data_IF_660888593113
#
_entry.id   IF_660888593113
#
_cell.length_a   1.000
_cell.length_b   1.000
_cell.length_c   1.000
_cell.angle_alpha   90.00
_cell.angle_beta   90.00
_cell.angle_gamma   90.00
#
_symmetry.space_group_name_H-M   'P 1'
#
loop_
_entity.id
_entity.type
_entity.pdbx_description
1 polymer ?
#
# COMPACT_ATOMS: atom_id res chain seq x y z
N UNK A 1 -32.38 17.90 -16.66
CA UNK A 1 -32.04 18.91 -15.73
C UNK A 1 -30.19 19.11 -15.53
N UNK A 2 -29.18 20.42 -16.09
CA UNK A 2 -27.94 20.17 -16.31
C UNK A 2 -27.75 20.88 -15.00
N UNK A 3 -27.20 19.60 -14.33
CA UNK A 3 -26.18 19.87 -13.33
C UNK A 3 -25.79 21.09 -13.23
N UNK A 4 -26.00 21.91 -11.98
CA UNK A 4 -25.29 23.41 -11.48
C UNK A 4 -23.54 23.14 -11.69
N UNK A 5 -22.68 23.54 -12.28
CA UNK A 5 -21.33 23.51 -12.46
C UNK A 5 -21.00 23.55 -10.63
N UNK A 6 -19.44 22.72 -10.26
CA UNK A 6 -19.61 22.33 -8.90
C UNK A 6 -18.75 24.06 -8.91
N UNK A 7 -18.18 24.40 -6.91
CA UNK A 7 -17.77 25.64 -7.06
C UNK A 7 -16.06 25.01 -7.58
N UNK A 8 -15.12 25.96 -7.90
CA UNK A 8 -14.33 25.86 -8.01
C UNK A 8 -13.28 25.65 -6.67
N UNK A 9 -13.42 26.31 -5.94
CA UNK A 9 -12.32 26.24 -4.36
C UNK A 9 -12.40 25.49 -4.37
N UNK A 10 -11.58 24.66 -3.37
CA UNK A 10 -11.46 23.52 -2.53
C UNK A 10 -11.62 23.93 -1.63
N UNK A 11 -11.58 24.60 -0.95
CA UNK A 11 -12.14 25.06 0.78
C UNK A 11 -13.89 25.19 0.51
N UNK A 12 -14.54 25.44 -0.42
CA UNK A 12 -16.00 25.38 -0.04
C UNK A 12 -16.52 23.72 0.19
N UNK A 13 -15.76 22.89 -0.03
CA UNK A 13 -15.97 21.26 0.61
C UNK A 13 -15.61 20.67 1.70
N UNK A 14 -14.64 22.09 2.41
CA UNK A 14 -14.77 21.67 3.84
C UNK A 14 -15.42 21.59 4.64
N UNK A 15 -15.55 20.36 5.69
CA UNK A 15 -16.07 21.07 6.48
C UNK A 15 -15.63 21.37 7.57
N UNK A 16 -16.77 21.69 8.97
CA UNK A 16 -15.76 22.69 9.94
C UNK A 16 -15.35 21.88 10.57
N UNK A 17 -14.43 22.21 11.54
CA UNK A 17 -13.68 20.90 12.26
C UNK A 17 -14.89 20.13 13.61
N UNK A 18 -15.81 21.22 14.28
CA UNK A 18 -16.61 20.69 14.65
C UNK A 18 -17.64 20.09 13.93
N UNK A 19 -18.06 20.03 12.81
CA UNK A 19 -18.72 19.12 11.73
C UNK A 19 -18.14 17.80 11.49
N UNK A 20 -16.68 17.89 10.90
CA UNK A 20 -15.61 16.68 10.67
C UNK A 20 -15.49 15.88 11.90
N UNK A 21 -15.36 16.80 13.39
CA UNK A 21 -14.79 15.47 14.53
C UNK A 21 -16.50 14.95 14.93
N UNK A 22 -17.35 15.29 14.22
CA UNK A 22 -19.36 14.47 14.68
C UNK A 22 -18.99 13.81 13.31
N UNK A 23 -19.13 13.81 12.29
CA UNK A 23 -19.14 12.83 11.09
C UNK A 23 -18.42 11.84 11.62
N UNK A 24 -17.11 12.19 11.60
CA UNK A 24 -15.64 10.61 12.48
C UNK A 24 -16.71 9.70 13.13
N UNK A 25 -17.03 10.71 14.54
CA UNK A 25 -17.69 9.62 15.63
C UNK A 25 -18.74 9.01 14.92
N UNK A 26 -19.56 9.57 14.17
CA UNK A 26 -20.79 8.67 13.70
C UNK A 26 -20.18 7.83 12.99
N UNK A 27 -19.39 7.79 12.48
CA UNK A 27 -18.85 6.74 11.22
C UNK A 27 -18.25 5.41 12.24
N UNK A 28 -17.75 5.65 13.33
CA UNK A 28 -16.98 5.50 14.41
C UNK A 28 -18.08 4.24 15.16
N UNK A 29 -18.95 4.51 15.27
CA UNK A 29 -20.31 4.05 16.38
C UNK A 29 -20.77 2.46 15.21
N UNK A 30 -20.80 2.74 13.78
CA UNK A 30 -20.73 1.85 12.79
C UNK A 30 -20.02 0.63 12.66
N UNK A 31 -18.85 1.88 12.24
CA UNK A 31 -17.12 1.15 11.26
C UNK A 31 -16.30 1.36 12.27
N UNK A 32 -15.78 0.86 13.36
CA UNK A 32 -14.68 1.36 14.77
C UNK A 32 -13.72 0.73 13.51
N UNK A 33 -13.47 -0.73 13.01
CA UNK A 33 -11.98 -0.48 12.22
C UNK A 33 -11.42 0.34 11.13
N UNK A 34 -12.49 1.03 10.51
CA UNK A 34 -11.69 1.66 9.15
C UNK A 34 -11.64 3.15 10.13
N UNK A 35 -12.11 3.96 10.91
CA UNK A 35 -12.24 4.82 11.72
C UNK A 35 -10.66 4.53 12.72
N UNK A 36 -10.37 3.63 13.15
CA UNK A 36 -9.34 3.33 13.74
C UNK A 36 -8.02 3.68 12.66
N UNK A 37 -8.24 2.76 12.15
CA UNK A 37 -7.45 2.81 11.41
C UNK A 37 -6.96 4.32 10.18
N UNK A 38 -7.63 4.70 10.01
CA UNK A 38 -7.44 6.31 9.04
C UNK A 38 -7.30 7.03 10.54
N UNK A 39 -7.50 7.09 11.77
CA UNK A 39 -6.84 7.99 12.95
C UNK A 39 -5.60 7.73 12.89
N UNK A 40 -4.83 6.29 13.09
CA UNK A 40 -3.14 6.34 12.98
C UNK A 40 -2.76 7.09 11.49
N UNK A 41 -3.22 6.59 10.54
CA UNK A 41 -3.05 7.59 9.01
C UNK A 41 -2.59 8.88 9.66
N UNK A 42 -3.85 9.23 10.02
CA UNK A 42 -3.20 11.24 10.26
C UNK A 42 -2.68 11.32 11.53
N UNK A 43 -2.76 10.71 12.50
CA UNK A 43 -2.19 11.27 14.04
C UNK A 43 -1.52 10.24 14.39
N UNK A 44 -0.90 9.86 13.70
CA UNK A 44 0.84 8.74 14.22
C UNK A 44 1.66 8.92 12.85
N UNK A 45 1.35 9.88 11.98
CA UNK A 45 2.10 10.00 10.74
C UNK A 45 2.67 11.37 11.01
N UNK A 46 3.97 10.61 11.41
CA UNK A 46 5.37 12.00 12.25
C UNK A 46 6.10 11.93 10.88
N UNK A 47 5.40 12.83 9.76
CA UNK A 47 6.61 13.40 8.92
C UNK A 47 7.57 14.50 9.46
N UNK A 48 7.45 14.85 10.79
CA UNK A 48 8.36 15.73 11.23
C UNK A 48 9.44 14.82 12.21
N UNK A 49 9.35 13.47 12.25
CA UNK A 49 10.12 12.66 12.72
C UNK A 49 11.55 12.61 11.58
N UNK A 50 11.02 12.50 10.12
CA UNK A 50 11.98 13.48 8.64
C UNK A 50 12.73 14.34 9.17
N UNK A 51 12.55 14.99 10.35
CA UNK A 51 13.32 16.57 10.51
C UNK A 51 15.06 15.90 10.87
N UNK A 52 15.48 14.75 10.47
CA UNK A 52 16.71 14.63 10.84
C UNK A 52 17.19 14.39 9.57
N UNK A 53 16.94 13.09 9.16
CA UNK A 53 17.60 12.70 7.53
C UNK A 53 16.54 12.84 6.32
N UNK A 54 15.26 13.27 6.11
CA UNK A 54 14.40 13.22 5.39
C UNK A 54 13.40 13.95 5.59
N UNK A 55 13.77 15.34 4.15
CA UNK A 55 13.30 16.37 4.32
C UNK A 55 11.79 16.44 4.13
N UNK A 56 10.88 16.82 4.87
CA UNK A 56 9.52 17.43 4.52
C UNK A 56 9.67 17.16 3.01
N UNK A 57 8.84 16.52 3.04
CA UNK A 57 8.43 16.55 1.50
C UNK A 57 7.92 17.77 0.54
N UNK A 58 8.26 18.91 -0.40
CA UNK A 58 7.80 20.24 -0.51
C UNK A 58 6.60 19.47 -1.26
N UNK A 59 5.24 20.55 -0.53
CA UNK A 59 3.84 20.05 -1.01
C UNK A 59 3.16 21.31 -1.31
N UNK A 60 2.56 21.51 -2.36
CA UNK A 60 1.51 22.61 -2.48
C UNK A 60 0.20 22.43 -1.63
N UNK A 61 0.00 21.25 -1.24
CA UNK A 61 -1.56 20.79 -0.85
C UNK A 61 -1.62 21.78 0.49
N UNK A 62 -2.91 23.01 0.72
CA UNK A 62 -3.11 23.39 1.47
C UNK A 62 -3.09 22.70 2.88
N UNK A 63 -2.61 23.51 3.98
CA UNK A 63 -2.43 23.39 5.88
C UNK A 63 -4.14 22.37 6.15
N UNK A 64 -5.04 22.49 4.83
CA UNK A 64 -6.50 22.41 6.14
C UNK A 64 -6.41 21.35 4.89
N UNK A 65 -6.36 20.56 4.31
CA UNK A 65 -6.42 19.19 3.46
C UNK A 65 -5.42 18.05 4.45
N UNK A 66 -4.30 18.75 4.89
CA UNK A 66 -3.18 17.85 5.48
C UNK A 66 -3.80 16.89 6.18
N UNK A 67 -3.68 15.62 6.51
CA UNK A 67 -4.08 14.25 7.38
C UNK A 67 -3.83 14.77 8.81
N UNK A 68 -2.37 15.42 9.18
CA UNK A 68 -2.70 15.66 10.73
C UNK A 68 -3.42 16.54 11.24
N UNK A 69 -4.26 17.40 10.07
CA UNK A 69 -5.90 18.57 10.55
C UNK A 69 -7.24 17.76 10.87
N UNK A 70 -6.84 16.32 9.98
CA UNK A 70 -8.40 15.26 10.29
C UNK A 70 -9.04 15.78 9.38
N UNK A 71 -8.97 16.45 8.14
CA UNK A 71 -10.32 17.10 7.53
C UNK A 71 -11.20 16.20 7.41
N UNK A 72 -12.70 16.68 6.90
CA UNK A 72 -13.61 15.97 6.70
C UNK A 72 -13.74 16.77 5.60
N UNK A 73 -14.53 16.69 4.24
CA UNK A 73 -14.82 17.41 2.78
C UNK A 73 -15.86 16.62 2.50
N UNK A 74 -16.80 17.15 1.65
CA UNK A 74 -17.41 16.47 0.74
C UNK A 74 -16.60 16.39 -0.77
N UNK A 75 -17.03 15.16 -1.31
CA UNK A 75 -16.75 14.79 -2.46
C UNK A 75 -17.16 14.67 -3.67
N UNK A 76 -16.69 16.17 -4.83
CA UNK A 76 -17.01 16.70 -5.68
C UNK A 76 -17.58 14.43 -6.47
N UNK A 77 -18.32 14.76 -7.37
CA UNK A 77 -18.50 14.04 -8.40
C UNK A 77 -18.85 14.41 -9.56
N UNK A 78 -19.08 13.87 -10.70
CA UNK A 78 -19.63 13.53 -11.64
C UNK A 78 -19.94 12.39 -13.02
N UNK A 79 -20.99 12.35 -13.43
CA UNK A 79 -21.30 11.10 -14.30
C UNK A 79 -20.67 11.53 -15.75
N UNK A 80 -20.33 10.90 -16.30
CA UNK A 80 -20.12 10.59 -17.98
C UNK A 80 -20.60 9.58 -19.06
N UNK A 81 -20.52 9.23 -19.91
CA UNK A 81 -20.78 7.87 -20.74
C UNK A 81 -19.71 7.25 -20.69
N UNK A 82 -19.86 6.09 -20.92
CA UNK A 82 -18.75 5.16 -20.59
C UNK A 82 -17.72 5.76 -21.62
N UNK A 83 -18.41 5.50 -22.84
CA UNK A 83 -17.05 5.93 -24.22
C UNK A 83 -15.62 6.82 -23.33
N UNK A 84 -16.52 7.86 -22.87
CA UNK A 84 -15.34 8.60 -21.79
C UNK A 84 -14.20 8.45 -20.78
N UNK A 85 -14.41 7.25 -20.74
CA UNK A 85 -13.21 6.71 -19.58
C UNK A 85 -12.93 5.10 -20.13
N UNK A 86 -11.66 5.01 -19.78
CA UNK A 86 -11.28 3.38 -19.70
C UNK A 86 -11.16 2.93 -18.48
N UNK A 87 -11.80 2.00 -18.33
CA UNK A 87 -12.08 1.05 -17.36
C UNK A 87 -11.41 -0.04 -17.36
N UNK A 88 -10.49 0.02 -16.01
CA UNK A 88 -9.46 -1.44 -15.41
C UNK A 88 -10.31 -2.31 -14.55
N UNK A 89 -10.11 -3.49 -14.10
CA UNK A 89 -11.12 -4.22 -13.72
C UNK A 89 -10.19 -5.69 -13.24
N UNK A 90 -10.01 -6.44 -11.63
CA UNK A 90 -9.67 -7.57 -11.67
C UNK A 90 -10.97 -8.19 -12.11
N UNK A 91 -10.59 -9.28 -12.94
CA UNK A 91 -11.46 -9.87 -13.32
C UNK A 91 -12.64 -10.57 -11.98
N UNK A 92 -12.02 -10.84 -10.72
CA UNK A 92 -12.46 -11.64 -9.83
C UNK A 92 -12.79 -10.98 -8.64
N UNK A 93 -13.08 -9.88 -9.02
CA UNK A 93 -13.57 -8.76 -8.39
C UNK A 93 -14.81 -7.92 -9.15
N UNK A 94 -16.10 -7.35 -8.91
CA UNK A 94 -17.27 -6.61 -8.94
C UNK A 94 -16.57 -5.23 -9.12
N UNK A 95 -17.44 -4.70 -10.11
CA UNK A 95 -17.39 -3.10 -10.33
C UNK A 95 -18.49 -2.53 -9.01
N UNK A 96 -17.36 -1.67 -8.25
CA UNK A 96 -18.09 -1.13 -7.08
C UNK A 96 -19.26 -0.14 -7.62
N UNK A 97 -19.98 -0.32 -6.40
CA UNK A 97 -21.36 -0.19 -6.94
C UNK A 97 -21.37 2.03 -7.07
N UNK A 98 -20.64 2.56 -6.36
CA UNK A 98 -20.47 3.93 -6.79
C UNK A 98 -19.41 4.03 -7.62
N UNK A 99 -18.92 3.22 -8.57
CA UNK A 99 -18.49 3.96 -9.88
C UNK A 99 -19.90 4.27 -10.75
N UNK A 100 -20.33 2.97 -11.06
CA UNK A 100 -21.93 3.41 -11.50
C UNK A 100 -22.83 4.27 -11.73
N UNK A 101 -22.87 4.93 -12.81
CA UNK A 101 -23.86 5.90 -13.30
C UNK A 101 -25.12 5.70 -12.97
N UNK A 102 -25.97 7.17 -12.78
CA UNK A 102 -27.66 6.66 -12.51
C UNK A 102 -28.53 6.20 -13.58
N UNK A 103 -27.95 6.59 -15.00
CA UNK A 103 -27.94 5.67 -15.83
C UNK A 103 -27.02 4.85 -16.05
N UNK A 104 -27.68 3.46 -16.25
CA UNK A 104 -26.73 2.05 -17.27
C UNK A 104 -25.55 2.19 -17.89
N UNK A 105 -25.40 3.25 -18.83
CA UNK A 105 -24.77 3.55 -19.95
C UNK A 105 -23.31 4.37 -19.52
N UNK A 106 -22.99 4.98 -18.16
CA UNK A 106 -21.92 5.59 -17.72
C UNK A 106 -21.28 5.43 -16.45
N UNK A 107 -20.33 5.89 -16.44
CA UNK A 107 -19.69 5.84 -14.86
C UNK A 107 -19.55 7.13 -14.20
N UNK A 108 -19.85 7.06 -12.55
CA UNK A 108 -19.69 8.02 -11.86
C UNK A 108 -17.95 8.22 -11.77
N UNK A 109 -17.93 9.62 -11.31
CA UNK A 109 -16.04 9.95 -10.91
C UNK A 109 -16.00 10.93 -10.03
N UNK A 110 -15.68 10.12 -8.65
CA UNK A 110 -15.35 10.89 -7.65
C UNK A 110 -13.95 11.84 -7.56
N UNK A 111 -14.12 13.17 -7.19
CA UNK A 111 -12.84 13.77 -7.74
C UNK A 111 -12.43 14.48 -6.05
N UNK A 112 -11.23 14.63 -6.05
CA UNK A 112 -10.66 15.21 -4.88
C UNK A 112 -10.74 16.77 -4.87
N UNK A 113 -11.30 17.74 -4.16
CA UNK A 113 -11.45 18.80 -4.03
C UNK A 113 -10.59 19.83 -4.72
N UNK A 114 -9.08 19.30 -4.41
CA UNK A 114 -7.86 20.09 -4.62
C UNK A 114 -7.86 20.10 -6.27
N UNK A 115 -8.43 19.31 -7.32
CA UNK A 115 -8.67 18.57 -8.65
C UNK A 115 -9.80 19.63 -8.99
N UNK A 116 -10.90 19.83 -8.26
CA UNK A 116 -12.00 19.84 -9.47
C UNK A 116 -11.71 21.55 -10.44
N UNK A 117 -10.80 22.22 -9.76
CA UNK A 117 -10.59 23.32 -10.74
C UNK A 117 -9.73 22.60 -12.38
N UNK A 118 -9.21 21.55 -11.87
CA UNK A 118 -8.09 21.10 -13.15
C UNK A 118 -9.41 19.94 -14.08
N UNK A 119 -10.74 19.82 -13.85
CA UNK A 119 -11.42 18.94 -14.69
C UNK A 119 -13.02 20.06 -14.90
N UNK A 120 -12.79 21.41 -14.64
CA UNK A 120 -13.74 22.60 -14.72
C UNK A 120 -13.02 23.52 -16.09
N UNK A 121 -11.72 23.25 -16.17
CA UNK A 121 -10.98 23.89 -17.39
C UNK A 121 -10.48 23.06 -18.92
N UNK A 122 -11.27 21.85 -18.27
CA UNK A 122 -11.56 20.99 -19.82
C UNK A 122 -12.90 21.10 -19.87
N UNK A 123 -13.42 20.76 -20.90
CA UNK A 123 -14.77 20.58 -22.14
C UNK A 123 -14.82 18.94 -21.30
N UNK A 124 -15.13 18.54 -20.64
CA UNK A 124 -16.21 17.16 -20.13
C UNK A 124 -17.29 16.86 -20.96
N UNK A 125 -16.76 16.46 -22.35
CA UNK A 125 -18.06 15.93 -23.09
C UNK A 125 -18.93 15.10 -22.39
N UNK A 126 -20.33 15.69 -22.65
CA UNK A 126 -21.24 14.65 -21.81
C UNK A 126 -21.66 14.63 -20.37
N UNK A 127 -20.63 14.95 -19.56
CA UNK A 127 -20.42 15.27 -18.17
C UNK A 127 -21.47 15.95 -17.74
N UNK A 128 -22.13 15.36 -16.45
CA UNK A 128 -22.58 16.15 -15.60
C UNK A 128 -22.45 15.92 -13.92
N UNK A 129 -22.26 17.07 -13.20
CA UNK A 129 -21.68 17.62 -12.25
C UNK A 129 -23.39 16.89 -11.22
N UNK A 130 -22.83 16.06 -9.94
CA UNK A 130 -23.62 16.05 -9.13
C UNK A 130 -23.91 17.15 -8.14
N UNK A 131 -24.64 16.83 -7.22
CA UNK A 131 -24.71 17.33 -5.86
C UNK A 131 -23.79 16.29 -5.44
N UNK A 132 -22.82 16.82 -4.21
CA UNK A 132 -21.73 15.50 -3.35
C UNK A 132 -22.71 15.09 -2.34
N UNK A 133 -22.47 13.56 -2.64
CA UNK A 133 -23.20 12.70 -1.33
C UNK A 133 -21.95 11.87 -0.52
N UNK A 134 -20.64 11.99 -0.81
CA UNK A 134 -19.99 11.26 -0.41
C UNK A 134 -19.09 12.29 0.58
N UNK A 135 -19.13 11.88 1.87
CA UNK A 135 -17.89 12.42 2.67
C UNK A 135 -16.71 11.51 2.23
N UNK A 136 -15.81 12.17 2.52
CA UNK A 136 -14.34 11.76 2.54
C UNK A 136 -12.87 12.39 3.34
N UNK A 137 -11.99 11.74 4.12
CA UNK A 137 -11.11 12.15 4.35
C UNK A 137 -10.09 11.55 4.13
N UNK A 138 -8.85 12.38 4.28
CA UNK A 138 -7.19 11.81 3.31
C UNK A 138 -6.56 10.99 4.21
N UNK A 139 -5.81 9.76 4.14
CA UNK A 139 -4.83 9.23 4.74
C UNK A 139 -3.66 9.75 4.47
N UNK A 140 -2.59 9.49 4.88
CA UNK A 140 -1.05 9.94 5.36
C UNK A 140 -0.75 10.25 3.59
N UNK A 141 -1.05 9.90 2.58
CA UNK A 141 -0.66 9.90 1.43
C UNK A 141 -1.21 10.69 0.78
N UNK A 142 -2.27 11.88 1.51
CA UNK A 142 -3.02 12.91 0.60
C UNK A 142 -4.40 12.48 -0.10
N UNK A 143 -3.68 11.76 -0.79
CA UNK A 143 -4.80 11.08 -2.14
C UNK A 143 -5.38 10.03 -2.16
N UNK A 144 -4.96 9.68 -1.36
CA UNK A 144 -5.66 7.94 -0.59
C UNK A 144 -6.39 8.67 0.63
N UNK A 145 -8.07 8.01 0.37
CA UNK A 145 -9.19 8.76 0.98
C UNK A 145 -10.39 7.44 1.47
N UNK A 146 -10.38 7.64 2.77
CA UNK A 146 -11.24 6.78 3.28
C UNK A 146 -12.99 7.66 3.20
N UNK A 147 -13.72 7.16 2.25
CA UNK A 147 -15.08 7.65 2.06
C UNK A 147 -16.46 7.08 2.42
N UNK A 148 -17.11 7.40 2.48
CA UNK A 148 -18.73 7.36 2.55
C UNK A 148 -19.65 8.08 2.81
N UNK A 149 -21.01 7.29 2.17
CA UNK A 149 -22.20 7.99 2.09
C UNK A 149 -22.51 8.11 3.47
N UNK A 150 -22.99 9.48 4.00
CA UNK A 150 -23.53 9.96 5.57
C UNK A 150 -24.94 8.53 6.08
N UNK A 151 -25.85 8.53 4.99
CA UNK A 151 -26.92 8.17 5.36
C UNK A 151 -27.32 6.74 4.90
N UNK A 152 -26.06 6.03 3.84
CA UNK A 152 -26.42 4.77 3.35
C UNK A 152 -26.46 3.60 3.99
N UNK A 153 -25.93 3.88 5.17
CA UNK A 153 -25.91 2.55 6.20
C UNK A 153 -24.88 1.73 5.70
N UNK A 154 -24.10 1.84 4.42
CA UNK A 154 -22.81 1.29 3.58
C UNK A 154 -21.72 1.46 4.29
N UNK A 155 -20.90 0.33 4.54
CA UNK A 155 -19.52 0.26 4.82
C UNK A 155 -18.91 1.24 3.69
N UNK A 156 -17.84 2.37 4.69
CA UNK A 156 -17.12 3.39 4.41
C UNK A 156 -15.86 2.32 3.19
N UNK A 157 -15.17 2.70 2.55
CA UNK A 157 -14.79 2.39 1.24
C UNK A 157 -13.18 3.19 0.91
N UNK A 158 -12.15 2.69 0.28
CA UNK A 158 -11.08 3.72 0.58
C UNK A 158 -10.93 4.26 -1.28
N UNK A 159 -10.53 4.80 -1.38
CA UNK A 159 -10.14 5.15 -3.23
C UNK A 159 -8.50 5.74 -2.97
N UNK A 160 -7.72 6.12 -4.05
CA UNK A 160 -7.02 6.89 -4.37
C UNK A 160 -7.28 7.75 -5.81
N UNK A 161 -7.57 8.89 -5.78
CA UNK A 161 -7.66 10.15 -6.37
C UNK A 161 -6.06 10.81 -7.29
N UNK A 162 -6.75 11.15 -8.49
CA UNK A 162 -5.92 12.34 -8.85
C UNK A 162 -6.20 13.41 -8.03
N UNK A 163 -4.76 14.03 -7.57
CA UNK A 163 -4.79 15.64 -6.99
C UNK A 163 -3.39 16.29 -7.82
N UNK A 164 -4.44 16.90 -8.26
CA UNK A 164 -3.41 18.06 -9.22
C UNK A 164 -2.34 19.62 -8.61
N UNK A 165 -1.97 18.51 -7.55
CA UNK A 165 -1.01 19.23 -7.12
C UNK A 165 1.03 18.84 -6.84
N UNK A 166 1.96 19.04 -6.15
CA UNK A 166 2.96 19.15 -6.25
C UNK A 166 3.04 18.28 -4.73
N UNK A 167 3.71 17.09 -4.18
CA UNK A 167 3.57 16.72 -3.22
C UNK A 167 5.21 15.49 -3.58
N UNK A 168 6.36 15.89 -3.04
CA UNK A 168 7.08 15.18 -3.16
C UNK A 168 8.15 15.19 -4.44
N UNK A 169 8.02 16.87 -4.88
CA UNK A 169 8.26 16.88 -6.03
C UNK A 169 7.60 16.40 -7.53
N UNK A 170 6.45 15.28 -7.15
CA UNK A 170 5.82 14.95 -8.17
C UNK A 170 4.43 15.38 -8.33
N UNK A 171 3.87 15.80 -9.76
CA UNK A 171 2.46 15.58 -9.73
C UNK A 171 1.73 14.33 -9.06
N UNK A 172 0.70 14.64 -8.52
CA UNK A 172 -0.05 12.86 -8.10
C UNK A 172 -0.94 12.91 -8.82
N UNK A 173 -1.38 13.24 -9.52
CA UNK A 173 -2.54 12.18 -11.10
C UNK A 173 -1.98 10.88 -10.98
N UNK A 174 -3.08 10.40 -10.69
CA UNK A 174 -3.27 8.80 -10.86
C UNK A 174 -3.46 8.58 -12.09
N UNK A 175 -2.54 8.33 -13.16
CA UNK A 175 -2.68 8.31 -14.81
C UNK A 175 -2.76 6.74 -15.46
N UNK A 176 -2.98 6.76 -16.44
CA UNK A 176 -3.54 5.55 -16.79
C UNK A 176 -2.34 4.58 -16.67
N UNK A 177 -1.23 4.32 -16.81
CA UNK A 177 0.19 3.73 -16.49
C UNK A 177 0.20 3.41 -15.32
N UNK A 178 -0.21 3.68 -13.91
CA UNK A 178 0.10 4.06 -12.54
C UNK A 178 -1.04 2.62 -12.37
N UNK A 179 -2.97 3.00 -13.38
CA UNK A 179 -3.72 2.31 -12.80
C UNK A 179 -3.55 0.82 -13.67
N UNK A 180 -3.23 1.32 -14.79
CA UNK A 180 -3.04 -0.12 -15.66
C UNK A 180 -2.10 -1.17 -14.48
N UNK A 181 -0.88 -0.84 -14.10
CA UNK A 181 -0.08 -1.39 -13.40
C UNK A 181 -0.47 -2.16 -11.63
N UNK A 182 -1.87 -1.23 -11.14
CA UNK A 182 -1.89 -1.04 -10.23
C UNK A 182 -2.95 -2.36 -10.26
N UNK A 183 -4.09 -2.65 -10.85
CA UNK A 183 -5.09 -3.52 -11.38
C UNK A 183 -4.16 -4.49 -12.11
N UNK A 184 -3.57 -4.52 -13.05
CA UNK A 184 -2.72 -5.54 -13.67
C UNK A 184 -2.23 -6.70 -11.97
N UNK A 185 -1.31 -5.48 -10.98
CA UNK A 185 -0.48 -6.66 -10.03
C UNK A 185 -1.93 -7.24 -9.63
N UNK A 186 -3.07 -6.24 -8.72
CA UNK A 186 -3.73 -6.76 -8.27
C UNK A 186 -4.66 -7.85 -9.21
N UNK A 187 -4.37 -7.91 -10.28
CA UNK A 187 -5.08 -9.51 -10.97
C UNK A 187 -4.03 -10.75 -10.64
N UNK A 188 -2.98 -10.11 -10.62
CA UNK A 188 -1.92 -11.47 -10.65
C UNK A 188 -1.53 -11.67 -9.28
N UNK A 189 -1.73 -10.70 -8.55
CA UNK A 189 -1.66 -11.13 -7.06
C UNK A 189 -2.88 -12.52 -6.26
N UNK A 190 -4.05 -11.68 -6.88
CA UNK A 190 -5.28 -12.80 -7.00
C UNK A 190 -4.83 -13.97 -6.96
N UNK A 191 -4.11 -14.81 -8.54
CA UNK A 191 -4.12 -15.50 -8.76
C UNK A 191 -2.96 -16.09 -7.83
N UNK A 192 -2.85 -15.93 -7.16
CA UNK A 192 -2.26 -16.76 -6.26
C UNK A 192 -3.26 -17.03 -4.76
N UNK A 193 -3.32 -18.45 -4.31
CA UNK A 193 -4.32 -19.06 -3.04
C UNK A 193 -4.28 -18.32 -2.21
N UNK A 194 -5.63 -17.23 -1.55
CA UNK A 194 -5.87 -16.73 -0.69
C UNK A 194 -4.62 -17.73 0.99
N UNK A 195 -5.09 -18.72 0.82
CA UNK A 195 -4.65 -19.66 1.66
C UNK A 195 -3.46 -20.02 2.14
N UNK A 196 -2.41 -19.47 1.04
CA UNK A 196 -1.52 -19.92 0.97
C UNK A 196 -0.59 -18.61 1.00
N UNK A 197 -0.94 -17.51 0.62
CA UNK A 197 -0.31 -16.30 1.22
C UNK A 197 -0.96 -15.92 3.03
N UNK A 198 -1.66 -15.89 3.10
CA UNK A 198 -2.08 -16.26 4.79
C UNK A 198 -1.24 -17.28 5.85
N UNK A 199 -1.04 -18.52 5.11
CA UNK A 199 -0.10 -19.34 6.01
C UNK A 199 1.57 -18.31 5.74
N UNK A 200 1.84 -17.63 4.78
CA UNK A 200 2.54 -17.20 4.83
C UNK A 200 2.91 -15.48 5.05
N UNK A 201 1.69 -15.23 6.06
CA UNK A 201 1.64 -13.85 6.55
C UNK A 201 1.64 -12.94 5.87
N UNK A 202 1.23 -12.81 4.25
CA UNK A 202 1.16 -11.69 3.55
C UNK A 202 -0.30 -11.85 3.66
N UNK A 203 -0.57 -10.43 3.37
CA UNK A 203 -2.21 -10.08 3.16
C UNK A 203 -2.56 -8.79 2.43
N UNK A 204 -3.38 -8.59 2.19
CA UNK A 204 -3.30 -7.67 0.58
C UNK A 204 -4.43 -6.25 1.17
N UNK A 205 -4.34 -5.14 0.74
CA UNK A 205 -5.03 -4.11 0.64
C UNK A 205 -5.09 -4.15 -1.01
N UNK A 206 -5.88 -4.93 -1.70
CA UNK A 206 -6.11 -5.03 -2.70
C UNK A 206 -6.60 -3.57 -3.91
N UNK A 207 -6.16 -3.49 -4.71
CA UNK A 207 -6.64 -2.50 -5.65
C UNK A 207 -7.11 -2.62 -7.35
N UNK A 208 -8.57 -3.28 -6.98
CA UNK A 208 -9.25 -3.93 -7.88
C UNK A 208 -9.48 -3.28 -8.93
N UNK A 209 -9.93 -2.00 -8.78
CA UNK A 209 -10.59 -1.37 -10.10
C UNK A 209 -9.61 -0.03 -10.39
N UNK A 210 -10.00 0.68 -11.57
CA UNK A 210 -9.58 1.60 -11.85
C UNK A 210 -10.00 2.22 -13.08
N UNK A 211 -10.19 4.00 -12.44
CA UNK A 211 -11.09 4.70 -13.68
C UNK A 211 -10.62 5.46 -14.30
N UNK A 212 -10.12 6.25 -15.39
CA UNK A 212 -9.41 6.91 -16.17
C UNK A 212 -10.77 7.83 -17.10
N UNK A 213 -10.29 9.25 -16.86
CA UNK A 213 -10.98 9.96 -18.04
C UNK A 213 -10.44 10.11 -18.95
N UNK A 214 -10.73 10.05 -20.10
CA UNK A 214 -10.09 9.78 -21.46
C UNK A 214 -9.00 11.13 -21.80
N UNK A 215 -9.84 12.35 -21.33
CA UNK A 215 -9.59 13.88 -22.36
C UNK A 215 -8.42 14.45 -21.10
N UNK A 216 -9.05 14.41 -19.35
CA UNK A 216 -8.10 14.70 -18.34
C UNK A 216 -6.82 13.88 -18.37
N UNK A 217 -6.85 12.44 -18.65
CA UNK A 217 -6.21 11.17 -18.13
C UNK A 217 -5.85 11.03 -16.45
N UNK A 218 -6.85 11.61 -15.75
CA UNK A 218 -6.74 11.66 -14.74
C UNK A 218 -7.91 10.70 -14.00
N UNK A 219 -7.20 9.80 -13.17
CA UNK A 219 -8.26 8.75 -12.81
C UNK A 219 -8.49 8.65 -11.24
N UNK A 220 -9.07 7.51 -10.47
CA UNK A 220 -9.30 7.00 -9.63
C UNK A 220 -8.95 5.32 -9.36
N UNK A 221 -8.45 5.40 -8.48
CA UNK A 221 -8.13 3.29 -8.35
C UNK A 221 -9.06 3.37 -7.14
N UNK A 222 -10.02 2.21 -7.00
CA UNK A 222 -10.37 1.70 -5.69
C UNK A 222 -9.09 1.08 -5.08
N UNK A 223 -9.62 0.67 -3.47
CA UNK A 223 -8.45 0.32 -2.30
C UNK A 223 -9.78 -0.58 -1.72
N UNK A 224 -9.13 -1.77 -1.03
CA UNK A 224 -10.05 -2.23 0.03
C UNK A 224 -8.73 -1.61 1.01
N UNK A 225 -10.41 -1.67 2.02
CA UNK A 225 -9.98 -1.08 3.47
C UNK A 225 -10.20 -2.38 3.84
N UNK A 226 -9.71 -1.98 5.73
CA UNK A 226 -10.30 -2.97 6.31
C UNK A 226 -11.27 -2.63 7.39
N UNK A 227 -12.66 -3.42 6.36
CA UNK A 227 -14.10 -3.40 6.74
C UNK A 227 -14.75 -3.73 8.13
N UNK A 228 -13.73 -5.05 8.13
CA UNK A 228 -14.60 -5.68 9.69
C UNK A 228 -12.63 -6.68 9.96
N UNK A 229 -12.38 -6.77 10.89
CA UNK A 229 -11.33 -7.23 11.42
C UNK A 229 -12.06 -7.99 12.64
N UNK A 230 -11.26 -9.59 12.96
CA UNK A 230 -11.46 -10.03 13.90
C UNK A 230 -11.15 -9.24 15.41
N UNK A 231 -12.40 -9.93 16.32
CA UNK A 231 -12.13 -9.40 17.55
C UNK A 231 -10.54 -9.58 18.31
N UNK A 232 -10.27 -8.24 18.61
CA UNK A 232 -9.43 -7.70 19.06
C UNK A 232 -7.77 -7.50 18.00
N UNK A 233 -8.41 -8.02 16.98
CA UNK A 233 -7.25 -7.53 15.38
C UNK A 233 -7.51 -5.52 14.79
N UNK A 234 -6.17 -5.57 14.96
CA UNK A 234 -5.90 -4.41 15.03
C UNK A 234 -4.83 -4.17 13.60
N UNK A 235 -4.69 -3.33 12.90
CA UNK A 235 -3.62 -3.33 11.61
C UNK A 235 -3.03 -1.36 12.08
N UNK A 236 -2.12 -1.54 11.76
CA UNK A 236 -1.20 -0.22 11.95
C UNK A 236 -0.38 -0.20 10.78
N UNK A 237 -0.13 1.14 10.31
CA UNK A 237 0.72 1.45 9.54
C UNK A 237 2.24 1.18 10.35
N UNK A 238 3.26 1.04 9.56
CA UNK A 238 4.48 0.47 9.88
C UNK A 238 5.26 2.12 10.59
N UNK A 239 5.03 3.46 9.88
CA UNK A 239 5.16 4.52 9.94
C UNK A 239 4.67 4.88 11.61
N UNK A 240 3.72 4.58 11.68
CA UNK A 240 2.92 4.76 13.46
C UNK A 240 3.57 3.96 14.39
N UNK A 241 3.96 2.98 14.16
CA UNK A 241 4.52 2.24 15.20
C UNK A 241 5.49 3.35 15.20
N UNK A 242 6.79 4.51 14.58
CA UNK A 242 7.75 5.00 14.93
C UNK A 242 7.48 6.19 15.81
N UNK A 243 6.08 6.76 15.09
CA UNK A 243 5.75 8.27 15.36
C UNK A 243 5.49 8.13 16.68
N UNK A 244 6.01 9.35 17.04
CA UNK A 244 6.13 10.39 18.17
C UNK A 244 5.50 11.38 18.93
N UNK A 245 4.64 12.15 17.56
CA UNK A 245 2.95 12.82 17.11
C UNK A 245 2.74 12.60 18.48
N UNK A 246 1.81 13.49 19.51
CA UNK A 246 1.17 13.17 20.22
C UNK A 246 1.56 12.28 21.62
N UNK A 247 2.66 11.70 21.24
CA UNK A 247 2.97 10.67 22.83
C UNK A 247 4.24 10.91 22.90
N UNK A 248 4.62 10.36 24.51
CA UNK A 248 6.01 10.86 24.97
C UNK A 248 6.79 9.98 24.63
N UNK A 249 6.23 8.63 23.80
CA UNK A 249 7.14 7.60 23.42
C UNK A 249 6.50 7.22 21.90
N UNK A 250 6.98 6.77 20.96
CA UNK A 250 6.84 5.50 19.57
C UNK A 250 5.81 4.55 20.33
N UNK A 251 5.17 3.69 19.72
CA UNK A 251 3.93 2.43 19.88
C UNK A 251 5.28 1.55 19.99
N UNK A 252 6.02 1.33 19.16
CA UNK A 252 7.25 0.41 19.27
C UNK A 252 7.71 0.28 20.32
N UNK A 253 8.47 1.57 21.18
CA UNK A 253 8.60 0.91 22.42
C UNK A 253 8.25 0.64 23.52
N UNK A 254 6.50 0.83 23.57
CA UNK A 254 5.77 -0.21 24.15
C UNK A 254 5.33 -1.10 24.31
N UNK A 255 5.09 -2.05 22.54
CA UNK A 255 5.42 -2.73 22.18
C UNK A 255 6.53 -3.84 22.79
N UNK A 256 7.70 -3.36 22.69
CA UNK A 256 8.60 -4.13 22.81
C UNK A 256 9.00 -4.27 24.35
N UNK A 257 8.84 -3.06 25.03
CA UNK A 257 8.68 -3.03 26.87
C UNK A 257 7.94 -4.05 27.05
N UNK A 258 6.38 -4.17 27.03
CA UNK A 258 5.37 -5.58 27.45
C UNK A 258 5.51 -6.77 26.65
N UNK A 259 6.44 -6.97 26.11
CA UNK A 259 7.25 -8.30 25.21
C UNK A 259 8.01 -8.86 26.50
N UNK A 260 8.15 -8.35 27.25
CA UNK A 260 9.91 -9.23 27.91
C UNK A 260 11.31 -8.88 26.67
N UNK A 261 11.01 -9.07 25.96
CA UNK A 261 12.24 -9.00 24.44
C UNK A 261 13.32 -8.31 24.61
N UNK A 262 14.71 -8.57 24.40
CA UNK A 262 15.74 -7.65 23.80
C UNK A 262 14.74 -6.88 22.83
N UNK A 263 15.02 -5.72 22.62
CA UNK A 263 14.72 -4.97 21.64
C UNK A 263 15.72 -5.41 20.27
N UNK A 264 16.15 -5.41 19.97
CA UNK A 264 17.15 -6.36 18.55
C UNK A 264 16.53 -7.36 18.37
N UNK A 265 15.57 -8.59 19.38
CA UNK A 265 15.59 -10.06 19.39
C UNK A 265 14.21 -9.36 18.85
N UNK A 266 13.43 -8.52 19.49
CA UNK A 266 11.97 -8.46 19.02
C UNK A 266 11.95 -7.71 17.71
N UNK A 267 12.48 -6.82 17.19
CA UNK A 267 12.77 -6.12 15.93
C UNK A 267 13.21 -7.59 14.80
N UNK A 268 13.84 -7.91 15.19
CA UNK A 268 14.18 -9.34 14.07
C UNK A 268 13.18 -10.39 14.13
N UNK A 269 12.39 -10.35 15.29
CA UNK A 269 11.35 -11.35 15.28
C UNK A 269 10.04 -10.41 14.54
N UNK A 270 9.68 -9.71 15.04
CA UNK A 270 8.34 -8.98 14.55
C UNK A 270 8.27 -8.17 13.43
N UNK A 271 9.75 -7.89 12.76
CA UNK A 271 9.67 -6.90 11.43
C UNK A 271 10.90 -7.62 10.80
N UNK A 272 12.02 -7.78 10.61
CA UNK A 272 13.11 -8.22 9.74
C UNK A 272 12.80 -9.52 9.47
N UNK A 273 12.69 -10.77 9.98
CA UNK A 273 12.25 -12.02 9.74
C UNK A 273 11.34 -12.23 8.95
N UNK A 274 10.20 -11.83 9.73
CA UNK A 274 8.54 -12.03 8.81
C UNK A 274 8.33 -11.27 7.27
N UNK A 275 9.64 -9.85 7.53
CA UNK A 275 9.22 -9.39 5.97
C UNK A 275 10.92 -9.56 4.88
N UNK A 276 11.59 -10.15 5.18
CA UNK A 276 12.38 -10.95 4.60
C UNK A 276 11.72 -11.82 3.94
N UNK A 277 11.30 -13.14 4.78
CA UNK A 277 10.47 -14.34 4.69
C UNK A 277 9.37 -14.36 3.23
N UNK A 278 8.64 -12.94 3.55
CA UNK A 278 7.39 -12.72 2.67
C UNK A 278 8.25 -12.14 1.54
N UNK A 279 9.08 -11.71 1.29
CA UNK A 279 9.75 -11.35 -0.08
C UNK A 279 10.54 -12.43 -0.91
N UNK A 280 10.56 -13.37 0.07
CA UNK A 280 11.34 -14.20 -0.68
C UNK A 280 10.37 -15.14 -1.34
N UNK A 281 9.30 -15.47 -0.15
CA UNK A 281 8.58 -16.54 -0.60
C UNK A 281 7.71 -15.64 -2.37
N UNK A 282 7.08 -14.44 -1.87
CA UNK A 282 6.41 -13.57 -3.49
C UNK A 282 8.00 -13.95 -4.67
N UNK A 283 9.59 -12.87 -4.28
CA UNK A 283 10.16 -13.36 -4.82
C UNK A 283 10.57 -14.82 -6.04
N UNK A 284 10.43 -15.52 -5.03
CA UNK A 284 10.44 -17.16 -5.54
C UNK A 284 9.57 -17.84 -5.97
N UNK A 285 8.19 -17.70 -5.94
CA UNK A 285 6.74 -18.08 -6.02
C UNK A 285 6.69 -18.22 -7.16
N UNK A 286 6.39 -16.36 -7.42
CA UNK A 286 5.67 -15.48 -8.41
C UNK A 286 6.91 -14.46 -9.22
N UNK A 287 8.30 -14.27 -8.80
CA UNK A 287 9.09 -13.46 -9.53
C UNK A 287 8.59 -11.99 -9.07
N UNK A 288 7.64 -11.76 -7.71
CA UNK A 288 7.11 -10.67 -7.62
C UNK A 288 8.02 -10.10 -5.95
N UNK A 289 8.15 -8.62 -5.71
CA UNK A 289 8.83 -7.94 -4.90
C UNK A 289 7.96 -6.62 -4.67
N UNK A 290 7.37 -6.53 -3.31
CA UNK A 290 7.04 -5.11 -3.11
C UNK A 290 7.94 -4.08 -2.74
N UNK A 291 7.54 -2.64 -2.30
CA UNK A 291 7.87 -1.75 -1.88
C UNK A 291 7.55 -1.58 -0.82
N UNK A 292 8.52 -2.54 -0.09
CA UNK A 292 8.39 -3.39 1.23
C UNK A 292 8.60 -1.77 2.30
N UNK A 293 8.18 -0.64 2.34
CA UNK A 293 8.86 0.31 3.40
C UNK A 293 7.47 0.67 4.19
N UNK A 294 7.98 1.44 5.04
CA UNK A 294 7.27 1.59 6.45
C UNK A 294 5.16 2.19 5.89
N UNK A 295 5.41 2.52 5.36
CA UNK A 295 4.16 3.33 4.33
C UNK A 295 3.02 2.45 3.66
N UNK A 296 4.07 1.50 3.03
CA UNK A 296 3.22 0.61 1.88
C UNK A 296 3.00 -0.56 3.16
N UNK A 297 3.31 -1.30 3.81
CA UNK A 297 3.38 -1.70 5.24
C UNK A 297 2.39 -1.77 6.40
N UNK A 298 1.74 -2.34 6.71
CA UNK A 298 0.90 -2.86 7.68
C UNK A 298 1.26 -3.81 8.42
N UNK A 299 1.25 -3.69 9.89
CA UNK A 299 1.68 -4.66 11.00
C UNK A 299 -0.40 -5.44 11.36
N UNK A 300 0.11 -6.54 11.53
CA UNK A 300 -1.28 -6.80 11.77
C UNK A 300 -0.84 -6.81 13.63
N UNK A 301 -1.63 -6.55 14.52
CA UNK A 301 -1.88 -6.73 16.02
C UNK A 301 -3.02 -7.82 16.44
N UNK A 302 -2.41 -8.53 17.60
CA UNK A 302 -3.96 -9.04 17.61
C UNK A 302 -3.85 -9.11 19.58
N UNK A 303 -5.01 -8.52 20.21
CA UNK A 303 -4.90 -8.44 21.43
C UNK A 303 -3.42 -7.41 22.21
N UNK A 304 -2.96 -6.41 21.40
CA UNK A 304 -1.91 -5.54 21.58
C UNK A 304 -0.65 -6.48 21.41
N UNK A 305 -0.52 -7.29 20.59
CA UNK A 305 0.83 -8.08 20.39
C UNK A 305 0.85 -8.01 18.36
N UNK A 306 2.30 -7.94 18.48
CA UNK A 306 2.66 -8.64 16.69
C UNK A 306 2.28 -10.04 16.29
N UNK A 307 1.68 -10.02 15.62
CA UNK A 307 0.85 -11.85 14.73
C UNK A 307 2.25 -11.58 14.20
N UNK A 308 3.33 -11.48 13.23
CA UNK A 308 4.22 -11.78 12.42
C UNK A 308 3.37 -11.36 10.78
N UNK A 309 2.46 -11.42 11.03
CA UNK A 309 1.62 -11.24 9.16
C UNK A 309 1.40 -9.39 8.95
N UNK A 310 1.84 -9.28 7.96
CA UNK A 310 1.52 -8.00 7.69
C UNK A 310 0.92 -7.85 6.20
N UNK A 311 0.04 -7.09 6.22
CA UNK A 311 -1.43 -6.39 5.05
C UNK A 311 -0.13 -5.28 3.98
N UNK A 312 0.26 -5.69 2.91
CA UNK A 312 0.57 -4.75 2.07
C UNK A 312 -0.67 -4.07 1.09
N UNK A 313 -0.45 -3.07 1.04
CA UNK A 313 -1.05 -2.17 -0.16
C UNK A 313 0.10 -1.12 -1.28
N UNK A 314 -0.57 -0.77 -2.12
CA UNK A 314 -0.19 0.22 -2.87
C UNK A 314 0.47 -0.78 -3.71
N UNK A 315 -0.27 -1.90 -4.83
CA UNK A 315 0.00 -2.97 -5.38
C UNK A 315 1.00 -2.79 -6.37
N UNK A 316 0.68 -1.21 -6.89
CA UNK A 316 1.04 -1.17 -8.53
C UNK A 316 2.82 -0.35 -7.79
N UNK A 317 2.93 -0.63 -6.65
CA UNK A 317 4.96 -0.47 -6.15
C UNK A 317 5.19 -1.71 -6.69
N UNK A 318 4.09 -2.99 -6.64
CA UNK A 318 5.20 -4.53 -6.67
C UNK A 318 5.96 -4.62 -8.39
N UNK A 319 7.12 -4.85 -8.28
CA UNK A 319 7.68 -5.11 -9.23
C UNK A 319 8.01 -6.42 -9.52
N UNK A 320 8.14 -7.23 -10.90
CA UNK A 320 8.58 -8.34 -11.17
C UNK A 320 9.95 -8.40 -11.98
N UNK A 321 10.79 -9.50 -11.19
CA UNK A 321 11.87 -10.10 -11.42
C UNK A 321 11.52 -10.62 -12.78
N UNK A 322 12.01 -10.41 -13.79
CA UNK A 322 12.29 -11.75 -14.85
C UNK A 322 12.75 -12.95 -15.10
N UNK A 323 13.90 -13.13 -14.23
CA UNK A 323 14.93 -14.50 -13.86
C UNK A 323 14.17 -15.29 -12.82
N UNK A 324 13.62 -14.42 -11.80
CA UNK A 324 13.27 -15.26 -10.35
C UNK A 324 11.60 -15.68 -11.60
N UNK A 325 11.13 -14.72 -11.93
CA UNK A 325 9.93 -15.47 -12.10
C UNK A 325 9.46 -16.80 -13.81
N UNK A 326 10.90 -16.70 -14.10
CA UNK A 326 11.43 -17.99 -14.83
C UNK A 326 11.46 -19.10 -14.47
N UNK A 327 12.62 -18.79 -13.13
CA UNK A 327 13.00 -19.66 -12.21
C UNK A 327 11.77 -20.13 -11.44
N UNK A 328 11.09 -19.47 -11.56
CA UNK A 328 9.99 -20.39 -10.46
C UNK A 328 8.62 -21.06 -11.53
N UNK A 329 9.19 -20.99 -13.33
CA UNK A 329 8.40 -21.65 -14.30
C UNK A 329 7.00 -20.98 -14.31
N UNK A 330 7.15 -19.38 -13.92
CA UNK A 330 5.81 -18.44 -14.69
C UNK A 330 6.25 -18.07 -15.93
N UNK A 331 5.24 -18.29 -16.65
CA UNK A 331 5.55 -17.28 -17.95
C UNK A 331 5.04 -16.16 -18.38
N UNK A 332 5.25 -15.27 -19.20
CA UNK A 332 4.70 -14.21 -19.36
C UNK A 332 3.56 -13.50 -20.43
N UNK A 333 3.09 -14.56 -20.92
CA UNK A 333 2.29 -14.72 -21.65
C UNK A 333 0.81 -14.33 -21.77
N UNK A 334 0.79 -14.83 -20.09
CA UNK A 334 -0.74 -14.26 -19.83
C UNK A 334 -0.44 -12.93 -18.79
N UNK A 335 0.62 -12.10 -18.76
CA UNK A 335 0.91 -11.04 -17.78
C UNK A 335 -0.53 -9.99 -17.77
N UNK A 336 -1.12 -9.41 -16.89
CA UNK A 336 -1.93 -8.63 -16.83
C UNK A 336 -1.28 -7.19 -17.60
N UNK A 337 -2.79 -6.52 -18.56
CA UNK A 337 -1.86 -5.33 -19.15
C UNK A 337 -1.76 -4.41 -18.33
N UNK A 338 -0.31 -3.70 -18.48
CA UNK A 338 0.26 -3.00 -17.68
C UNK A 338 1.40 -3.42 -16.54
N UNK A 339 1.87 -4.91 -16.63
CA UNK A 339 3.09 -4.97 -16.16
C UNK A 339 4.01 -5.04 -16.75
N UNK A 340 4.90 -4.29 -16.44
CA UNK A 340 5.90 -3.92 -17.30
C UNK A 340 7.34 -5.19 -16.58
N UNK A 341 7.84 -5.37 -17.82
CA UNK A 341 9.25 -6.05 -16.74
C UNK A 341 10.54 -4.67 -16.67
N UNK A 342 10.85 -4.36 -15.64
CA UNK A 342 11.77 -3.68 -15.29
C UNK A 342 12.66 -3.91 -15.33
N UNK A 343 13.89 -3.94 -15.72
CA UNK A 343 15.30 -4.16 -16.19
C UNK A 343 16.13 -2.96 -15.24
N UNK A 344 16.81 -3.21 -14.03
CA UNK A 344 17.10 -2.74 -13.49
C UNK A 344 18.93 -3.13 -13.66
N UNK A 345 19.25 -2.48 -14.56
CA UNK A 345 21.06 -2.78 -15.37
C UNK A 345 21.20 -4.13 -15.20
N UNK A 346 22.35 -4.78 -16.05
CA UNK A 346 22.54 -6.05 -16.23
C UNK A 346 23.37 -6.87 -14.89
N UNK A 347 23.60 -5.97 -13.84
CA UNK A 347 24.25 -6.88 -12.71
C UNK A 347 23.83 -6.57 -11.82
N UNK A 348 22.51 -6.24 -11.38
CA UNK A 348 21.67 -6.64 -10.21
C UNK A 348 20.61 -7.11 -10.32
N UNK A 349 19.91 -8.39 -9.72
CA UNK A 349 18.40 -8.61 -10.02
C UNK A 349 17.70 -7.26 -8.85
N UNK A 350 16.38 -7.12 -10.04
CA UNK A 350 15.52 -6.63 -9.17
C UNK A 350 15.02 -6.23 -7.72
N UNK A 351 14.93 -7.99 -7.46
CA UNK A 351 14.66 -8.26 -6.03
C UNK A 351 15.68 -8.07 -4.95
N UNK A 352 16.67 -8.00 -4.87
CA UNK A 352 17.77 -7.23 -4.77
C UNK A 352 18.08 -5.98 -3.96
N UNK A 353 17.70 -5.26 -5.35
CA UNK A 353 17.65 -4.07 -5.58
C UNK A 353 16.43 -3.73 -4.50
N UNK A 354 15.18 -3.88 -4.62
CA UNK A 354 13.73 -3.31 -4.18
C UNK A 354 14.21 -3.70 -2.35
N UNK A 355 14.61 -5.19 -2.16
CA UNK A 355 14.90 -5.50 -0.95
C UNK A 355 15.69 -4.69 -0.12
N UNK A 356 16.37 -4.15 -0.86
CA UNK A 356 17.48 -3.29 -0.11
C UNK A 356 16.86 -1.54 -0.27
N UNK A 357 16.67 -1.45 -1.01
CA UNK A 357 15.91 0.19 -1.06
C UNK A 357 15.57 0.57 0.03
N UNK A 358 13.92 -0.50 0.06
CA UNK A 358 13.06 -0.39 0.74
C UNK A 358 12.66 -0.99 2.20
N UNK A 359 13.22 -2.62 2.43
CA UNK A 359 13.18 -2.72 3.72
C UNK A 359 14.33 -2.46 4.47
N UNK A 360 15.86 -2.47 3.77
CA UNK A 360 16.94 -2.59 4.51
C UNK A 360 16.99 -0.72 4.84
N UNK A 361 17.04 -0.07 3.28
CA UNK A 361 17.46 1.36 3.49
C UNK A 361 16.05 2.30 4.16
N UNK A 362 14.81 2.00 4.14
CA UNK A 362 14.03 3.23 4.56
C UNK A 362 13.19 2.54 5.69
N UNK A 363 12.63 1.07 5.55
CA UNK A 363 11.94 0.47 6.97
C UNK A 363 13.45 0.15 7.96
N UNK A 364 14.34 -0.32 7.66
CA UNK A 364 15.63 -0.57 8.25
C UNK A 364 15.95 0.38 9.26
N UNK A 365 16.13 1.67 8.43
CA UNK A 365 16.20 2.91 8.82
C UNK A 365 15.18 3.21 9.65
N UNK A 366 14.41 3.79 9.79
CA UNK A 366 13.23 4.00 10.59
C UNK A 366 13.53 3.21 12.11
N UNK A 367 13.34 1.67 11.86
CA UNK A 367 13.73 1.35 12.79
C UNK A 367 14.91 1.67 13.65
N UNK A 368 16.18 1.44 13.07
CA UNK A 368 17.24 2.00 13.87
C UNK A 368 17.28 3.22 14.66
N UNK A 369 16.43 3.76 13.83
CA UNK A 369 16.36 5.89 14.26
C UNK A 369 15.87 5.95 15.78
N UNK A 370 14.41 4.43 15.74
CA UNK A 370 13.43 4.39 16.81
C UNK A 370 14.32 3.97 18.03
N UNK A 371 14.95 3.21 17.91
CA UNK A 371 15.73 1.87 18.94
C UNK A 371 17.07 2.91 19.19
N UNK A 372 17.90 3.57 18.89
CA UNK A 372 19.05 4.58 18.71
C UNK A 372 18.65 5.73 20.04
N UNK A 373 17.66 6.09 19.82
CA UNK A 373 16.81 6.95 20.56
C UNK A 373 15.86 6.64 21.65
N UNK A 374 15.60 5.44 21.88
CA UNK A 374 14.73 5.02 23.27
C UNK A 374 15.40 3.87 24.01
N UNK A 375 16.79 3.41 23.64
CA UNK A 375 17.14 2.03 23.61
C UNK A 375 18.57 2.32 23.74
N UNK A 376 19.23 3.20 23.32
CA UNK A 376 20.80 3.89 23.21
C UNK A 376 21.31 2.53 21.88
N UNK A 377 20.27 1.85 21.16
CA UNK A 377 21.08 0.78 20.56
C UNK A 377 21.87 1.58 19.19
N UNK A 378 23.16 1.01 18.77
CA UNK A 378 23.81 1.59 18.01
C UNK A 378 23.11 1.05 15.94
N UNK A 379 23.17 2.12 15.11
CA UNK A 379 22.35 1.67 14.45
C UNK A 379 22.97 -0.10 13.01
N UNK A 380 24.42 -0.09 13.45
CA UNK A 380 25.04 -1.60 13.02
C UNK A 380 24.83 -2.39 13.12
N UNK A 381 24.44 -2.64 14.67
CA UNK A 381 23.82 -3.64 15.40
C UNK A 381 22.79 -4.33 14.27
N UNK A 382 21.37 -3.26 13.99
CA UNK A 382 20.60 -3.60 13.23
C UNK A 382 20.62 -4.22 11.48
N UNK A 383 21.72 -3.53 11.19
CA UNK A 383 22.57 -3.54 9.85
C UNK A 383 22.96 -5.26 9.95
N UNK A 384 23.57 -5.76 10.82
CA UNK A 384 23.96 -6.75 10.87
C UNK A 384 22.82 -7.65 11.14
N UNK A 385 21.99 -7.65 11.95
CA UNK A 385 20.92 -8.51 11.85
C UNK A 385 20.22 -8.66 10.93
N UNK A 386 19.83 -7.64 10.05
CA UNK A 386 19.54 -7.70 8.53
C UNK A 386 19.94 -8.59 7.80
N UNK A 387 21.04 -8.24 7.83
CA UNK A 387 22.36 -8.86 6.76
C UNK A 387 22.28 -10.33 7.10
N UNK A 388 22.66 -11.09 8.30
CA UNK A 388 22.32 -12.15 8.97
C UNK A 388 21.57 -12.98 8.29
N UNK A 389 20.12 -12.59 8.76
CA UNK A 389 18.89 -12.83 8.61
C UNK A 389 18.60 -13.38 7.22
N UNK A 390 19.11 -12.02 6.25
CA UNK A 390 18.68 -12.38 5.22
C UNK A 390 19.68 -13.64 4.18
N UNK A 391 20.65 -13.32 4.82
CA UNK A 391 22.21 -14.50 4.53
C UNK A 391 21.41 -16.54 5.17
N UNK A 392 20.84 -16.26 5.90
CA UNK A 392 20.56 -17.22 6.86
C UNK A 392 19.67 -17.96 6.31
N UNK A 393 18.17 -16.76 5.66
CA UNK A 393 17.17 -17.37 4.97
C UNK A 393 17.27 -17.51 3.45
N UNK A 394 18.31 -17.34 2.81
CA UNK A 394 18.61 -17.41 1.86
C UNK A 394 19.43 -18.74 1.55
N UNK A 395 20.25 -19.13 2.26
CA UNK A 395 20.63 -20.38 2.44
C UNK A 395 19.89 -21.50 2.36
N UNK A 396 18.45 -21.04 4.05
CA UNK A 396 17.87 -22.43 3.86
C UNK A 396 17.04 -22.50 2.75
N UNK A 397 16.47 -21.29 2.17
CA UNK A 397 15.37 -21.71 1.05
C UNK A 397 16.57 -22.34 -0.21
N UNK A 398 17.43 -22.07 -0.36
CA UNK A 398 18.70 -23.10 -1.21
C UNK A 398 18.95 -24.41 -0.56
N UNK A 399 19.24 -24.64 0.65
CA UNK A 399 19.22 -25.85 0.94
C UNK A 399 18.23 -26.88 0.90
N UNK A 400 16.81 -26.55 1.30
CA UNK A 400 15.56 -26.64 0.97
C UNK A 400 15.09 -27.27 -0.48
N UNK A 401 15.89 -26.74 -1.25
CA UNK A 401 15.90 -26.84 -2.49
C UNK A 401 16.68 -27.71 -2.92
N UNK A 402 17.65 -28.44 -2.47
CA UNK A 402 19.21 -29.05 -3.06
C UNK A 402 19.80 -27.67 -3.86
N UNK A 403 19.83 -27.07 -3.48
CA UNK A 403 21.25 -25.72 -4.50
C UNK A 403 21.91 -25.50 -3.21
N UNK A 404 23.62 -25.76 -3.68
CA UNK A 404 24.32 -25.82 -2.21
C UNK A 404 25.01 -24.30 -1.82
N UNK A 405 25.19 -23.62 -2.88
CA UNK A 405 25.93 -22.26 -2.65
C UNK A 405 24.58 -21.54 -3.78
N UNK A 406 25.40 -19.94 -2.90
CA UNK A 406 24.84 -19.06 -3.86
C UNK A 406 25.24 -19.10 -5.50
N UNK A 407 26.59 -19.47 -5.48
CA UNK A 407 27.06 -19.57 -7.10
C UNK A 407 26.38 -20.53 -7.91
N UNK A 408 26.17 -21.67 -7.14
CA UNK A 408 25.19 -22.43 -7.64
C UNK A 408 23.72 -22.04 -7.77
N UNK A 409 23.16 -21.56 -7.55
CA UNK A 409 21.54 -20.49 -7.72
C UNK A 409 22.11 -20.11 -9.13
N UNK A 410 23.05 -19.31 -8.66
CA UNK A 410 23.58 -18.20 -9.85
C UNK A 410 23.62 -19.09 -10.97
N UNK A 411 24.39 -20.34 -11.25
CA UNK A 411 24.61 -20.93 -12.33
C UNK A 411 23.35 -21.39 -12.40
N UNK A 412 22.38 -21.82 -12.15
CA UNK A 412 21.10 -22.47 -12.45
C UNK A 412 20.27 -21.38 -12.77
N UNK A 413 20.24 -19.91 -12.53
CA UNK A 413 19.43 -18.84 -13.56
C UNK A 413 20.00 -19.18 -14.83
N UNK A 414 21.33 -19.04 -14.66
CA UNK A 414 21.72 -18.96 -16.11
C UNK A 414 22.06 -20.02 -16.80
N UNK A 415 21.79 -20.85 -16.42
CA UNK A 415 21.24 -22.60 -17.37
C UNK A 415 20.04 -22.57 -17.69
N UNK A 416 19.04 -21.93 -16.72
CA UNK A 416 18.09 -21.58 -17.11
C UNK A 416 17.21 -20.38 -18.45
N UNK A 417 18.18 -19.41 -18.27
CA UNK A 417 18.09 -18.26 -19.04
C UNK A 417 18.86 -18.82 -20.73
N UNK A 418 19.93 -19.81 -20.59
CA UNK A 418 20.40 -20.67 -21.41
C UNK A 418 19.55 -21.32 -22.25
N UNK A 419 18.42 -22.41 -21.62
CA UNK A 419 18.30 -23.54 -21.79
C UNK A 419 16.44 -23.95 -21.98
N UNK A 420 15.96 -22.93 -21.66
CA UNK A 420 14.55 -22.83 -21.39
C UNK A 420 14.09 -24.13 -20.59
N UNK A 421 14.81 -24.34 -19.33
CA UNK A 421 14.75 -25.50 -18.73
C UNK A 421 12.99 -25.44 -18.04
N UNK A 422 11.93 -26.37 -17.32
CA UNK A 422 11.13 -26.64 -16.89
C UNK A 422 11.44 -25.94 -15.28
N UNK A 423 10.37 -25.13 -14.92
CA UNK A 423 10.89 -24.21 -13.70
C UNK A 423 10.33 -25.00 -12.72
N UNK A 424 11.48 -24.40 -11.65
CA UNK A 424 11.53 -24.95 -10.26
C UNK A 424 10.18 -25.02 -9.37
N UNK A 425 9.72 -26.15 -8.70
CA UNK A 425 8.98 -25.69 -7.69
C UNK A 425 9.59 -25.50 -6.26
N UNK A 426 9.44 -24.56 -6.02
CA UNK A 426 9.64 -24.20 -4.19
C UNK A 426 9.64 -24.83 -2.99
N UNK A 427 10.33 -25.53 -2.21
CA UNK A 427 10.02 -26.43 -1.11
C UNK A 427 9.78 -25.04 -0.03
N UNK A 428 8.44 -24.87 0.16
CA UNK A 428 8.39 -23.62 1.71
C UNK A 428 7.85 -24.39 2.80
N UNK A 429 8.25 -24.11 3.70
CA UNK A 429 7.31 -24.11 5.42
C UNK A 429 6.37 -23.11 5.22
N UNK A 430 5.14 -23.61 6.10
CA UNK A 430 4.59 -22.19 6.60
C UNK A 430 5.52 -20.92 7.29
N UNK A 431 5.31 -19.64 7.65
CA UNK A 431 5.89 -19.02 8.64
C UNK A 431 6.33 -19.28 9.73
N UNK A 432 5.07 -20.15 10.74
CA UNK A 432 5.37 -20.50 12.26
C UNK A 432 6.23 -21.97 11.72
N UNK A 433 6.21 -22.53 10.97
CA UNK A 433 6.98 -23.58 10.90
C UNK A 433 8.63 -23.19 10.58
N UNK A 434 8.99 -22.42 9.95
CA UNK A 434 9.78 -21.96 9.71
C UNK A 434 10.78 -21.29 10.85
N UNK A 435 9.68 -20.33 11.42
CA UNK A 435 10.02 -19.39 12.68
C UNK A 435 10.73 -20.04 13.75
N UNK A 436 9.68 -21.60 14.27
CA UNK A 436 10.15 -22.43 15.24
C UNK A 436 11.44 -23.02 14.90
N UNK A 437 11.93 -23.11 13.95
CA UNK A 437 13.31 -23.61 13.15
C UNK A 437 14.71 -22.45 13.92
N UNK A 438 14.53 -20.86 14.16
CA UNK A 438 15.04 -20.10 14.24
C UNK A 438 15.44 -19.82 15.42
#
# INVERSE_FOLDING_TARGET
MTGKKPNATPEHYLRSPVAARAALKRLSLNYPDPVNWIHQEQTLNDRTIAKGDYPIQPTSVPLDFWPEHQPVFWLPEFEAPGDQFRLYQNPTRPLPWYLSASNSEGYSHLVHPLSVQYFLNRDLKGARWKSPRFLATPMASHRTLLVWEPQSGRPPFAIKTSVNVWIGGLNRNVRLKEMKRSVGMSSLLAGIPTADLKQQGVLLLDDPVGLVHKQTNAGLLTRDAPSKLGRGEEIVPLFSLFASVHRERPRIVDLINSSGLDPVAWVDEFIFTPLIYQAYFLGMTEGLVGEMHEQNILMELRDGRPTRRFWHRDLGGFLLDRDLRRLAGKGFERLPAGIHERHLGRDMPVFHLVLRMYLQESTGHAVAHAMRNHFQIPNDDFVEVYNRRASLLQNRILAANNIRTTKDFEKDLERYRKRKMPGRSWRWKSLDEALRDW
#
